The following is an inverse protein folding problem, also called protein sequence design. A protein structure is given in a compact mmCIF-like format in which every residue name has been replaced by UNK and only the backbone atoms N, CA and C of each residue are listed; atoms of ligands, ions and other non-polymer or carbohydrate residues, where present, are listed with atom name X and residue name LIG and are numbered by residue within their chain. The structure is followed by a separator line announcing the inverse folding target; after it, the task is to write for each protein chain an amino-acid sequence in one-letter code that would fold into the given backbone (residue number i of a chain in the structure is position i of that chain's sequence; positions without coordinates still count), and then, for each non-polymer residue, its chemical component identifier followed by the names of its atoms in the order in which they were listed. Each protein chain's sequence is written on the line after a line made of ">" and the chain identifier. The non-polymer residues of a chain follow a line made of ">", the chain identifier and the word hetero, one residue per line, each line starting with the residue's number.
data_IF_794677354205
#
_entry.id   IF_794677354205
#
_cell.length_a   1.000
_cell.length_b   1.000
_cell.length_c   1.000
_cell.angle_alpha   90.00
_cell.angle_beta   90.00
_cell.angle_gamma   90.00
#
_symmetry.space_group_name_H-M   'P 1'
#
loop_
_entity.id
_entity.type
_entity.pdbx_description
1 polymer ?
#
# COMPACT_ATOMS: atom_id res chain seq x y z
N UNK A 1 -30.77 -10.85 28.07
CA UNK A 1 -28.86 -11.02 27.90
C UNK A 1 -28.70 -12.02 27.31
N UNK A 2 -28.67 -12.43 25.84
CA UNK A 2 -28.81 -13.61 24.77
C UNK A 2 -27.93 -13.03 23.78
N UNK A 3 -27.36 -13.58 23.17
CA UNK A 3 -26.21 -13.59 21.87
C UNK A 3 -25.12 -12.40 21.95
N UNK A 4 -24.32 -12.31 22.24
CA UNK A 4 -23.26 -11.53 21.31
C UNK A 4 -21.75 -13.20 21.92
N UNK A 5 -22.28 -13.44 20.37
CA UNK A 5 -20.93 -14.54 20.51
C UNK A 5 -21.35 -15.11 18.64
N UNK A 6 -21.17 -14.06 17.48
CA UNK A 6 -21.45 -14.15 15.95
C UNK A 6 -20.11 -13.54 15.15
N UNK A 7 -19.27 -12.86 16.24
CA UNK A 7 -18.11 -12.03 15.45
C UNK A 7 -17.38 -13.14 15.34
N UNK A 8 -17.22 -14.09 15.47
CA UNK A 8 -15.42 -14.81 15.10
C UNK A 8 -15.51 -16.21 14.32
N UNK A 9 -16.17 -16.31 13.31
CA UNK A 9 -16.30 -17.52 12.68
C UNK A 9 -16.56 -17.15 10.85
N UNK A 10 -15.81 -16.41 10.61
CA UNK A 10 -16.03 -15.96 8.82
C UNK A 10 -14.62 -16.71 8.26
N UNK A 11 -14.00 -17.22 9.15
CA UNK A 11 -12.71 -18.26 8.75
C UNK A 11 -12.07 -19.24 7.84
N UNK A 12 -13.40 -20.39 8.49
CA UNK A 12 -13.20 -21.98 8.24
C UNK A 12 -13.54 -22.31 6.75
N UNK A 13 -14.08 -21.61 6.34
CA UNK A 13 -14.23 -21.61 4.16
C UNK A 13 -13.39 -20.91 3.93
N UNK A 14 -11.64 -21.41 3.00
CA UNK A 14 -11.34 -20.23 1.80
C UNK A 14 -10.03 -19.67 2.36
N UNK A 15 -9.38 -20.77 3.24
CA UNK A 15 -7.52 -20.69 3.00
C UNK A 15 -7.60 -21.93 1.62
N UNK A 16 -7.90 -22.48 1.27
CA UNK A 16 -8.28 -23.51 0.21
C UNK A 16 -8.54 -22.86 -1.19
N UNK A 17 -9.67 -21.77 -1.17
CA UNK A 17 -10.81 -21.17 -2.22
C UNK A 17 -9.03 -19.92 -2.72
N UNK A 18 -8.22 -19.28 -1.75
CA UNK A 18 -7.42 -18.29 -1.87
C UNK A 18 -6.14 -18.54 -2.41
N UNK A 19 -5.83 -19.89 -2.35
CA UNK A 19 -4.93 -20.72 -2.70
C UNK A 19 -5.09 -21.22 -4.05
N UNK A 20 -6.26 -21.54 -4.28
CA UNK A 20 -6.32 -21.70 -5.88
C UNK A 20 -7.13 -20.44 -6.64
N UNK A 21 -7.05 -19.49 -6.07
CA UNK A 21 -7.44 -18.26 -6.72
C UNK A 21 -5.42 -17.80 -7.24
N UNK A 22 -4.89 -18.05 -6.64
CA UNK A 22 -3.56 -17.66 -6.57
C UNK A 22 -2.76 -18.35 -7.95
N UNK A 23 -2.83 -19.62 -8.14
CA UNK A 23 -2.85 -20.46 -9.49
C UNK A 23 -3.53 -19.53 -10.61
N UNK A 24 -4.32 -19.01 -10.74
CA UNK A 24 -4.96 -17.65 -11.58
C UNK A 24 -3.79 -16.40 -11.80
N UNK A 25 -3.02 -15.99 -10.83
CA UNK A 25 -2.84 -15.16 -10.62
C UNK A 25 -1.27 -14.93 -11.16
N UNK A 26 -0.91 -16.03 -11.74
CA UNK A 26 0.50 -16.08 -12.59
C UNK A 26 0.94 -15.09 -13.40
N UNK A 27 0.42 -13.82 -13.95
CA UNK A 27 1.03 -13.10 -15.00
C UNK A 27 0.75 -11.90 -14.35
N UNK A 28 0.43 -11.33 -12.99
CA UNK A 28 0.31 -9.91 -12.64
C UNK A 28 0.08 -10.00 -10.95
N UNK A 29 0.98 -10.44 -10.23
CA UNK A 29 1.66 -10.18 -9.05
C UNK A 29 2.26 -9.32 -8.98
N UNK A 30 2.84 -8.12 -8.25
CA UNK A 30 3.99 -7.78 -7.66
C UNK A 30 4.51 -8.62 -6.44
N UNK A 31 5.10 -9.70 -6.96
CA UNK A 31 5.89 -10.38 -6.03
C UNK A 31 6.91 -9.15 -6.07
N UNK A 32 7.65 -8.87 -4.94
CA UNK A 32 8.65 -7.86 -4.89
C UNK A 32 10.08 -8.93 -5.58
N UNK A 33 9.80 -9.43 -6.69
CA UNK A 33 11.12 -9.61 -7.69
C UNK A 33 12.46 -9.05 -7.33
N UNK A 34 13.06 -9.08 -5.98
CA UNK A 34 14.66 -8.35 -6.20
C UNK A 34 15.09 -9.03 -7.26
N UNK A 35 15.62 -8.21 -8.69
CA UNK A 35 16.27 -8.42 -9.46
C UNK A 35 17.48 -7.52 -9.06
N UNK A 36 18.70 -8.37 -9.12
CA UNK A 36 20.18 -7.40 -9.22
C UNK A 36 21.18 -7.85 -10.65
N UNK A 37 21.45 -6.80 -10.53
CA UNK A 37 22.36 -7.08 -11.40
C UNK A 37 23.66 -6.13 -11.56
N UNK A 38 25.07 -6.64 -12.35
CA UNK A 38 26.19 -5.62 -12.32
C UNK A 38 26.57 -4.94 -13.61
N UNK A 39 26.59 -3.45 -13.29
CA UNK A 39 26.95 -2.92 -14.85
C UNK A 39 28.36 -3.02 -15.38
N UNK A 40 28.43 -2.33 -16.36
CA UNK A 40 29.96 -2.72 -16.89
C UNK A 40 31.01 -1.69 -16.23
N UNK A 41 30.42 -0.91 -14.67
CA UNK A 41 31.29 -0.43 -14.40
C UNK A 41 31.80 -1.08 -12.62
N UNK A 42 31.18 -2.11 -12.49
CA UNK A 42 31.09 -3.31 -11.39
C UNK A 42 30.11 -2.81 -10.60
N UNK A 43 29.00 -1.75 -10.85
CA UNK A 43 28.20 -0.88 -9.83
C UNK A 43 27.23 -2.04 -9.56
N UNK A 44 26.28 -2.53 -8.54
CA UNK A 44 25.44 -3.67 -8.35
C UNK A 44 23.95 -2.07 -8.16
N UNK A 45 23.12 -2.96 -9.14
CA UNK A 45 21.89 -2.39 -8.80
C UNK A 45 20.75 -3.22 -8.67
N UNK A 46 19.75 -2.93 -8.31
CA UNK A 46 18.16 -4.00 -7.83
C UNK A 46 17.07 -3.26 -8.62
N UNK A 47 16.20 -3.78 -8.55
CA UNK A 47 15.20 -3.45 -9.31
C UNK A 47 14.01 -4.20 -8.33
N UNK A 48 12.33 -3.76 -8.10
CA UNK A 48 11.27 -4.76 -7.64
C UNK A 48 10.36 -5.65 -9.20
N UNK A 49 11.37 -5.45 -10.03
CA UNK A 49 10.32 -6.10 -11.37
C UNK A 49 11.36 -6.48 -12.52
N UNK A 50 11.31 -7.20 -13.50
CA UNK A 50 12.34 -7.80 -14.66
C UNK A 50 12.46 -6.72 -15.68
N UNK A 51 11.06 -5.53 -15.70
CA UNK A 51 10.33 -4.94 -16.71
C UNK A 51 11.61 -3.56 -17.00
N UNK A 52 12.20 -3.30 -15.45
CA UNK A 52 12.84 -2.17 -15.38
C UNK A 52 14.28 -2.53 -15.24
N UNK A 53 14.72 -3.71 -15.78
CA UNK A 53 16.13 -3.61 -15.85
C UNK A 53 16.24 -3.44 -17.70
N UNK A 54 17.50 -2.87 -18.02
CA UNK A 54 17.67 -2.51 -19.03
C UNK A 54 18.07 -3.61 -19.66
N UNK A 55 17.55 -3.48 -21.00
CA UNK A 55 17.30 -4.69 -22.09
C UNK A 55 18.45 -5.77 -22.07
N UNK A 56 20.08 -4.96 -22.00
CA UNK A 56 21.44 -5.48 -22.07
C UNK A 56 22.01 -6.02 -20.39
N UNK A 57 21.17 -6.05 -19.90
CA UNK A 57 21.68 -6.76 -18.34
C UNK A 57 20.27 -7.71 -18.01
N UNK A 58 19.35 -8.04 -18.96
CA UNK A 58 18.41 -8.85 -18.74
C UNK A 58 19.04 -10.31 -18.62
N UNK A 59 19.70 -10.57 -19.56
CA UNK A 59 20.15 -12.14 -19.09
C UNK A 59 21.52 -12.13 -17.87
N UNK A 60 21.62 -10.75 -17.39
CA UNK A 60 22.53 -11.56 -16.31
C UNK A 60 21.76 -11.65 -15.03
N UNK A 61 20.44 -10.73 -15.10
CA UNK A 61 19.80 -10.21 -13.22
C UNK A 61 19.41 -12.02 -13.09
N UNK A 62 19.96 -11.57 -11.74
CA UNK A 62 19.66 -12.87 -10.77
C UNK A 62 18.35 -12.45 -10.38
N UNK A 63 17.23 -13.74 -10.20
CA UNK A 63 16.41 -13.55 -9.33
C UNK A 63 16.92 -14.13 -8.01
N UNK A 64 16.18 -13.33 -6.71
CA UNK A 64 17.12 -14.06 -5.57
C UNK A 64 15.59 -13.81 -4.73
N UNK A 65 15.30 -15.49 -4.19
CA UNK A 65 14.38 -15.31 -3.80
C UNK A 65 15.14 -15.58 -1.83
N UNK A 66 14.38 -14.67 -0.97
CA UNK A 66 15.56 -14.57 0.09
C UNK A 66 14.94 -16.00 0.68
N UNK A 67 16.36 -16.88 1.12
CA UNK A 67 16.55 -18.09 2.63
C UNK A 67 17.09 -17.21 2.95
N UNK A 68 16.53 -16.99 4.71
CA UNK A 68 16.99 -16.80 5.80
C UNK A 68 18.30 -17.46 6.06
N UNK A 69 19.80 -17.07 5.90
CA UNK A 69 20.86 -17.48 6.51
C UNK A 69 21.89 -16.67 6.91
N UNK A 70 22.23 -17.35 8.11
CA UNK A 70 22.52 -16.41 9.42
C UNK A 70 23.63 -15.80 9.27
N UNK A 71 23.18 -14.08 9.30
CA UNK A 71 24.88 -13.01 9.38
C UNK A 71 26.03 -13.57 10.03
N UNK A 72 26.96 -14.00 9.27
CA UNK A 72 28.50 -13.85 9.77
C UNK A 72 28.48 -12.18 10.15
N UNK A 73 29.75 -12.51 11.47
CA UNK A 73 30.24 -10.65 12.09
C UNK A 73 31.26 -10.56 11.12
N UNK A 74 31.36 -9.37 11.15
CA UNK A 74 32.99 -8.78 10.84
C UNK A 74 33.23 -8.40 8.75
N UNK A 75 33.68 -7.41 8.98
CA UNK A 75 34.38 -5.82 9.40
C UNK A 75 34.03 -4.54 8.61
N UNK A 76 34.71 -4.13 9.33
CA UNK A 76 34.77 -2.30 8.91
C UNK A 76 35.83 -2.36 7.63
N UNK A 77 35.05 -1.69 6.32
CA UNK A 77 36.20 -1.31 5.66
C UNK A 77 35.69 0.20 5.24
N UNK A 78 36.59 1.31 5.38
CA UNK A 78 36.51 2.82 5.27
C UNK A 78 36.46 3.03 3.66
N UNK A 79 35.51 3.88 3.64
CA UNK A 79 35.39 4.37 2.17
C UNK A 79 36.14 5.78 2.12
N UNK A 80 36.40 5.91 0.94
CA UNK A 80 37.31 7.23 0.80
C UNK A 80 36.45 8.30 0.88
N UNK A 81 37.02 9.43 1.45
CA UNK A 81 36.16 10.99 1.37
C UNK A 81 36.49 11.47 -0.09
N UNK A 82 35.27 11.64 -0.80
CA UNK A 82 35.02 12.45 -1.88
C UNK A 82 34.29 13.81 -1.50
N UNK A 83 35.38 15.04 -1.49
CA UNK A 83 34.83 16.51 -2.28
C UNK A 83 33.64 17.04 -2.22
N UNK A 84 33.67 18.13 -1.07
CA UNK A 84 32.88 19.31 -1.14
C UNK A 84 32.87 19.58 -2.31
N UNK A 85 31.84 19.69 -2.22
CA UNK A 85 31.20 20.94 -4.04
C UNK A 85 29.85 21.45 -3.35
N UNK A 86 30.01 22.47 -2.66
CA UNK A 86 29.09 23.59 -2.61
C UNK A 86 28.78 24.06 -3.88
N UNK A 87 27.07 23.38 -3.85
CA UNK A 87 26.23 24.41 -5.44
C UNK A 87 24.96 25.06 -4.67
N UNK A 88 25.37 26.28 -4.33
CA UNK A 88 24.40 27.37 -3.89
C UNK A 88 23.43 28.01 -5.12
N UNK A 89 22.35 26.66 -5.33
CA UNK A 89 21.51 27.26 -5.59
C UNK A 89 20.50 28.36 -5.33
N UNK A 90 20.86 29.60 -6.08
CA UNK A 90 20.52 30.94 -5.58
C UNK A 90 18.53 30.41 -5.61
N UNK A 91 18.12 31.25 -4.71
CA UNK A 91 16.90 31.44 -4.33
C UNK A 91 16.14 32.16 -5.59
N UNK A 92 15.09 31.74 -6.10
CA UNK A 92 14.12 32.47 -7.06
C UNK A 92 12.97 31.87 -7.24
N UNK A 93 12.17 32.60 -6.95
CA UNK A 93 10.58 32.15 -7.09
C UNK A 93 10.12 31.93 -5.56
N UNK A 94 8.92 32.89 -5.51
CA UNK A 94 7.65 33.05 -4.53
C UNK A 94 7.02 31.45 -3.89
N UNK A 95 7.60 31.45 -2.63
CA UNK A 95 6.93 30.00 -2.25
C UNK A 95 5.66 30.03 -1.99
N UNK A 96 4.61 29.60 -2.68
CA UNK A 96 3.06 29.38 -2.54
C UNK A 96 3.24 28.94 -0.72
N UNK A 97 2.15 29.66 -0.27
CA UNK A 97 2.24 29.69 1.37
C UNK A 97 1.42 28.26 1.58
N UNK A 98 2.48 27.13 0.61
CA UNK A 98 1.61 25.64 1.09
C UNK A 98 1.51 25.80 2.50
N UNK A 99 0.43 24.91 3.43
CA UNK A 99 0.04 24.41 4.46
C UNK A 99 0.84 23.97 5.39
N UNK A 100 1.58 23.64 6.42
CA UNK A 100 3.10 23.21 6.62
C UNK A 100 2.25 22.64 8.13
N UNK A 101 2.51 21.15 8.67
CA UNK A 101 1.80 20.69 9.61
C UNK A 101 3.06 20.05 10.00
N UNK A 102 3.53 20.49 11.52
CA UNK A 102 4.10 19.53 12.31
C UNK A 102 3.59 18.32 13.12
N UNK A 103 3.34 16.92 13.00
CA UNK A 103 3.27 15.78 13.52
C UNK A 103 3.92 15.40 14.81
N UNK A 104 3.52 15.14 15.73
CA UNK A 104 4.83 14.65 16.89
C UNK A 104 4.24 13.44 16.33
N UNK A 105 5.48 12.31 16.64
CA UNK A 105 5.20 10.49 16.45
C UNK A 105 6.05 10.03 17.60
N UNK A 106 5.59 8.67 17.88
CA UNK A 106 6.32 7.34 19.27
C UNK A 106 7.68 7.13 18.10
N UNK A 107 8.58 7.12 18.09
CA UNK A 107 9.81 6.68 17.58
C UNK A 107 10.17 5.62 17.50
N UNK A 108 9.51 4.18 19.00
CA UNK A 108 10.02 3.20 19.33
C UNK A 108 8.85 2.04 19.26
N UNK A 109 8.77 1.08 18.86
CA UNK A 109 8.60 -0.29 19.56
C UNK A 109 9.39 -1.01 19.73
N UNK A 110 9.09 -0.98 21.53
CA UNK A 110 10.84 -1.85 21.73
C UNK A 110 11.55 -1.52 21.44
N UNK A 111 13.05 -2.30 20.99
CA UNK A 111 13.82 -1.64 20.43
C UNK A 111 14.32 -1.29 19.15
N UNK A 112 12.83 -1.44 18.11
CA UNK A 112 13.22 -1.22 16.58
C UNK A 112 12.40 0.55 16.75
N UNK A 113 13.77 1.09 15.60
CA UNK A 113 12.97 2.62 15.71
C UNK A 113 11.63 2.32 14.39
N UNK A 114 10.53 3.27 14.85
CA UNK A 114 9.27 3.54 13.82
C UNK A 114 9.27 4.65 13.60
N UNK A 115 8.57 5.43 12.97
CA UNK A 115 7.69 6.45 13.23
C UNK A 115 6.57 6.75 12.83
N UNK A 116 6.06 6.27 14.27
CA UNK A 116 4.47 5.74 14.66
C UNK A 116 3.56 7.09 14.69
N UNK A 117 2.67 7.61 13.91
CA UNK A 117 1.67 8.92 14.01
C UNK A 117 0.33 8.43 14.52
N UNK A 118 -0.62 9.37 15.48
CA UNK A 118 -2.23 9.18 15.32
C UNK A 118 -2.79 9.74 13.75
N UNK A 119 -3.41 8.79 13.48
CA UNK A 119 -4.10 9.30 12.63
C UNK A 119 -5.60 8.88 12.56
N UNK A 120 -6.31 9.70 12.22
CA UNK A 120 -7.94 9.70 12.18
C UNK A 120 -8.72 9.67 10.55
N UNK A 121 -9.41 8.61 11.00
CA UNK A 121 -10.34 8.12 9.66
C UNK A 121 -11.37 8.35 9.94
N UNK A 122 -12.14 9.13 9.05
CA UNK A 122 -13.93 9.33 9.04
C UNK A 122 -13.85 10.60 9.70
N UNK A 123 -13.16 11.22 10.58
CA UNK A 123 -13.07 12.11 11.42
C UNK A 123 -13.72 11.43 12.93
N UNK A 124 -13.06 10.37 13.03
CA UNK A 124 -14.37 9.73 14.03
C UNK A 124 -13.19 8.68 15.29
N UNK A 125 -12.82 7.79 14.55
CA UNK A 125 -11.63 6.98 14.77
C UNK A 125 -10.37 7.15 14.67
N UNK A 126 -9.28 7.40 15.72
CA UNK A 126 -8.47 7.32 15.77
C UNK A 126 -7.07 6.09 16.06
N UNK A 127 -6.41 6.05 15.47
CA UNK A 127 -5.36 4.78 15.69
C UNK A 127 -3.86 5.16 15.29
N UNK A 128 -3.04 4.09 16.36
CA UNK A 128 -1.59 4.50 15.40
C UNK A 128 -1.12 3.83 14.41
N UNK A 129 -0.63 4.41 12.92
CA UNK A 129 -0.17 3.91 12.31
C UNK A 129 1.62 4.36 11.81
N UNK A 130 2.15 3.01 11.45
CA UNK A 130 3.19 3.65 11.34
C UNK A 130 3.46 4.05 9.84
N UNK A 131 4.16 5.33 9.84
CA UNK A 131 4.42 6.43 8.34
C UNK A 131 5.46 5.53 8.03
N UNK A 132 4.96 4.73 6.74
CA UNK A 132 5.74 3.92 5.60
C UNK A 132 6.32 3.70 4.62
N UNK A 133 7.37 4.47 3.74
CA UNK A 133 7.68 4.86 2.66
C UNK A 133 7.73 3.48 1.55
N UNK A 134 8.48 2.75 2.11
CA UNK A 134 8.00 1.37 1.25
C UNK A 134 6.63 0.55 1.14
N UNK A 135 5.41 1.13 1.87
CA UNK A 135 4.28 0.86 1.73
C UNK A 135 3.72 1.66 0.57
N UNK A 136 3.38 0.98 -0.94
CA UNK A 136 2.34 1.59 -2.03
C UNK A 136 1.33 2.49 -1.48
N UNK A 137 0.58 2.12 -0.37
CA UNK A 137 -0.67 2.66 -0.06
C UNK A 137 -1.06 2.13 1.63
N UNK A 138 -1.99 2.54 2.30
CA UNK A 138 -2.87 2.25 3.49
C UNK A 138 -3.01 1.08 3.70
N UNK A 139 -2.33 0.56 4.40
CA UNK A 139 -2.82 -1.01 5.44
C UNK A 139 -3.03 -1.09 6.53
N UNK A 140 -4.32 -1.41 7.03
CA UNK A 140 -5.25 -1.46 8.01
C UNK A 140 -5.29 -2.94 8.85
N UNK A 141 -5.00 -3.14 10.31
CA UNK A 141 -5.92 -4.45 10.69
C UNK A 141 -7.28 -4.35 10.47
N UNK A 142 -7.73 -5.85 10.53
CA UNK A 142 -8.90 -6.37 10.65
C UNK A 142 -9.55 -5.37 11.96
N UNK A 143 -9.17 -5.58 13.43
CA UNK A 143 -9.71 -4.97 14.83
C UNK A 143 -9.75 -3.39 14.30
N UNK A 144 -9.07 -2.80 13.70
CA UNK A 144 -8.92 -1.42 13.23
C UNK A 144 -10.36 -1.03 12.16
N UNK A 145 -10.12 -1.87 11.05
CA UNK A 145 -11.55 -1.97 10.13
C UNK A 145 -12.71 -2.03 10.77
N UNK A 146 -12.85 -3.11 12.25
CA UNK A 146 -14.42 -3.43 12.65
C UNK A 146 -14.26 -2.08 13.57
N UNK A 147 -13.61 -1.49 14.23
CA UNK A 147 -13.58 -0.04 14.85
C UNK A 147 -13.84 1.08 13.92
N UNK A 148 -13.85 0.81 12.74
CA UNK A 148 -14.19 1.59 11.55
C UNK A 148 -15.81 1.71 10.71
N UNK A 149 -15.96 -0.02 11.36
CA UNK A 149 -17.19 -0.13 11.13
C UNK A 149 -17.57 -1.30 9.47
N UNK A 150 -16.77 -1.08 8.66
CA UNK A 150 -16.00 -1.37 7.44
C UNK A 150 -16.63 -2.78 7.15
N UNK A 151 -16.70 -3.66 7.79
CA UNK A 151 -17.56 -5.06 7.70
C UNK A 151 -19.30 -4.69 8.05
N UNK A 152 -19.55 -3.84 8.39
CA UNK A 152 -20.94 -3.68 8.87
C UNK A 152 -21.47 -2.66 7.33
N UNK A 153 -20.94 -2.14 6.93
CA UNK A 153 -21.34 -1.37 5.06
C UNK A 153 -21.20 -2.03 4.17
N UNK A 154 -22.17 -1.62 3.23
CA UNK A 154 -22.67 -2.17 1.85
C UNK A 154 -21.67 -1.16 1.07
N UNK A 155 -20.41 -0.88 1.10
CA UNK A 155 -19.62 -0.41 0.61
C UNK A 155 -18.84 -0.70 -0.47
N UNK A 156 -18.18 -2.17 -1.12
CA UNK A 156 -17.46 -2.71 -1.70
C UNK A 156 -16.31 -3.25 -0.69
N UNK A 157 -16.20 -4.28 -0.44
CA UNK A 157 -15.47 -5.62 0.16
C UNK A 157 -14.66 -6.45 -0.69
N UNK A 158 -13.71 -6.61 -1.09
CA UNK A 158 -13.27 -7.42 -2.09
C UNK A 158 -11.79 -8.54 -1.01
N UNK A 159 -12.59 -9.82 -1.44
CA UNK A 159 -11.02 -10.20 -0.83
C UNK A 159 -10.01 -10.58 -1.91
N UNK A 160 -8.90 -10.34 -1.47
CA UNK A 160 -7.50 -10.72 -2.48
C UNK A 160 -6.43 -10.91 -2.11
N UNK A 161 -4.92 -10.88 -2.12
CA UNK A 161 -3.76 -10.95 -1.28
C UNK A 161 -3.20 -9.80 -1.45
N UNK A 162 -2.13 -9.78 -0.31
CA UNK A 162 -1.18 -8.60 -0.20
C UNK A 162 -0.24 -9.30 0.13
N UNK A 163 0.78 -8.81 -1.14
CA UNK A 163 2.59 -8.78 -0.81
C UNK A 163 2.98 -7.97 -0.27
N UNK A 164 4.27 -8.54 -0.19
CA UNK A 164 5.92 -7.78 0.79
C UNK A 164 6.64 -8.76 0.73
N UNK A 165 7.88 -8.22 1.78
CA UNK A 165 8.95 -8.76 1.79
C UNK A 165 8.82 -10.31 2.62
N UNK A 166 7.63 -10.09 3.11
CA UNK A 166 7.45 -11.41 3.95
C UNK A 166 6.36 -12.48 3.19
N UNK A 167 6.30 -12.04 2.31
CA UNK A 167 5.42 -13.08 1.23
C UNK A 167 4.13 -12.46 1.31
N UNK A 168 2.88 -13.44 0.56
CA UNK A 168 1.42 -12.65 0.19
C UNK A 168 0.53 -13.38 1.19
N UNK A 169 -0.04 -12.50 2.18
CA UNK A 169 -1.15 -12.99 3.50
C UNK A 169 -2.53 -12.63 2.62
N UNK A 170 -3.31 -13.14 2.92
CA UNK A 170 -4.36 -13.01 2.74
C UNK A 170 -5.28 -11.41 2.89
N UNK A 171 -6.04 -10.81 2.08
CA UNK A 171 -6.30 -9.54 2.48
C UNK A 171 -7.59 -9.29 1.74
N UNK A 172 -8.17 -7.73 2.63
CA UNK A 172 -9.68 -7.59 1.97
C UNK A 172 -8.99 -5.97 1.25
N UNK A 173 -9.68 -5.53 0.05
CA UNK A 173 -9.30 -4.11 -0.58
C UNK A 173 -10.65 -3.30 -0.51
N UNK A 174 -10.80 -2.18 -0.15
CA UNK A 174 -11.87 -0.89 0.23
C UNK A 174 -11.15 -0.02 -0.13
N UNK A 175 -12.21 0.94 -0.15
CA UNK A 175 -11.74 2.64 0.27
C UNK A 175 -11.96 3.40 1.61
N UNK A 176 -11.02 4.00 1.79
CA UNK A 176 -11.29 4.59 3.25
C UNK A 176 -11.65 6.12 2.77
N UNK A 177 -12.98 6.84 2.89
CA UNK A 177 -13.47 7.80 2.93
C UNK A 177 -12.85 9.52 2.95
N UNK A 178 -12.14 9.31 4.38
CA UNK A 178 -11.01 10.20 4.93
C UNK A 178 -10.10 9.67 5.54
N UNK A 179 -8.57 10.22 5.44
CA UNK A 179 -7.51 9.89 6.37
C UNK A 179 -7.20 11.30 6.74
N UNK A 180 -6.35 11.87 7.90
CA UNK A 180 -6.38 12.57 8.56
C UNK A 180 -4.79 12.68 9.53
N UNK A 181 -3.53 13.04 9.25
CA UNK A 181 -2.50 13.40 9.99
C UNK A 181 -1.99 14.48 10.70
N UNK A 182 -2.48 14.70 12.05
CA UNK A 182 -2.29 16.25 12.13
C UNK A 182 -3.03 16.89 11.73
N UNK A 183 -2.54 18.22 11.03
CA UNK A 183 -3.53 18.94 9.73
C UNK A 183 -3.58 18.19 8.35
N UNK A 184 -2.71 17.20 8.03
CA UNK A 184 -2.92 16.68 6.71
C UNK A 184 -3.63 15.77 6.40
N UNK A 185 -4.63 15.91 5.55
CA UNK A 185 -6.25 15.60 4.79
C UNK A 185 -5.80 14.42 4.06
N UNK A 186 -6.04 13.90 3.37
CA UNK A 186 -6.75 13.11 2.33
C UNK A 186 -8.23 12.59 1.79
N UNK A 187 -8.38 12.49 1.35
CA UNK A 187 -10.37 11.80 0.72
C UNK A 187 -10.00 10.66 -0.45
N UNK A 188 -10.06 9.40 -0.10
CA UNK A 188 -10.73 8.73 -1.33
C UNK A 188 -9.56 7.66 -1.43
N UNK A 189 -9.26 6.48 0.15
CA UNK A 189 -7.92 6.38 -0.15
C UNK A 189 -8.23 4.79 -0.02
N UNK A 190 -7.79 3.79 -1.29
CA UNK A 190 -7.44 2.75 -1.74
C UNK A 190 -6.86 2.14 0.00
N UNK A 191 -7.29 0.76 0.70
CA UNK A 191 -7.15 0.56 1.53
C UNK A 191 -7.15 -0.79 1.63
N UNK A 192 -6.26 -1.70 2.38
CA UNK A 192 -5.78 -2.91 2.27
C UNK A 192 -5.83 -3.30 4.00
N UNK A 193 -6.58 -3.97 4.04
CA UNK A 193 -6.92 -4.83 5.39
C UNK A 193 -6.75 -5.89 5.08
N UNK A 194 -5.59 -6.38 6.51
CA UNK A 194 -4.93 -7.48 6.93
C UNK A 194 -5.32 -8.18 8.19
N UNK A 195 -5.22 -9.57 8.70
CA UNK A 195 -5.58 -9.71 9.73
C UNK A 195 -5.31 -9.25 10.80
N UNK A 196 -3.40 -9.45 10.81
CA UNK A 196 -3.21 -8.73 11.70
C UNK A 196 -1.39 -8.10 11.65
N UNK A 197 -1.48 -7.01 12.64
CA UNK A 197 0.16 -6.46 11.97
C UNK A 197 1.07 -7.39 12.31
N UNK A 198 0.99 -7.93 13.60
CA UNK A 198 2.14 -8.65 14.39
C UNK A 198 2.65 -8.16 15.30
N UNK A 199 2.22 -6.75 15.90
CA UNK A 199 2.43 -5.94 16.53
C UNK A 199 1.02 -5.52 17.76
N UNK A 200 1.25 -4.47 18.69
CA UNK A 200 0.54 -3.93 19.67
C UNK A 200 0.59 -2.66 19.44
N UNK A 201 1.76 -2.13 19.29
CA UNK A 201 2.16 -0.50 19.12
C UNK A 201 1.17 0.34 17.95
N UNK A 202 1.21 -0.36 16.56
CA UNK A 202 0.14 0.48 15.37
C UNK A 202 -0.91 -0.73 15.53
N UNK A 203 -1.63 0.01 14.56
CA UNK A 203 -2.87 -0.72 13.92
C UNK A 203 -2.68 -0.73 12.39
N UNK A 204 -1.73 -0.40 11.77
CA UNK A 204 -1.41 -0.26 10.59
C UNK A 204 -0.31 0.51 9.90
N UNK A 205 -0.30 0.62 8.43
CA UNK A 205 0.77 1.24 8.23
C UNK A 205 0.57 2.47 6.95
N UNK A 206 0.49 3.87 6.79
CA UNK A 206 0.30 5.00 6.12
C UNK A 206 1.03 5.14 5.15
N UNK A 207 0.97 5.02 3.59
CA UNK A 207 1.94 4.56 2.74
C UNK A 207 1.97 5.64 1.42
N UNK A 208 2.62 5.40 0.70
CA UNK A 208 3.00 6.58 -0.82
C UNK A 208 1.45 7.43 -1.37
N UNK A 209 0.59 6.15 -0.86
CA UNK A 209 -0.69 6.87 -1.87
C UNK A 209 -1.16 8.33 -0.73
N UNK A 210 -0.59 8.48 0.40
CA UNK A 210 -0.85 9.27 1.19
C UNK A 210 0.26 10.38 1.21
N UNK A 211 1.18 10.18 1.44
CA UNK A 211 2.30 10.98 1.52
C UNK A 211 2.85 11.52 0.37
N UNK A 212 2.67 10.79 -0.95
CA UNK A 212 3.05 11.81 -2.31
C UNK A 212 2.31 13.17 -2.62
N UNK A 213 1.33 13.71 -1.42
CA UNK A 213 0.44 14.86 -1.91
C UNK A 213 1.16 15.63 -0.95
N UNK A 214 2.47 15.41 -0.16
CA UNK A 214 2.81 16.41 0.76
C UNK A 214 4.52 16.43 0.41
N UNK A 215 5.27 17.64 0.52
CA UNK A 215 6.86 17.01 0.37
C UNK A 215 7.08 16.79 1.81
N UNK A 216 7.68 15.92 2.69
CA UNK A 216 7.90 15.61 3.93
C UNK A 216 8.95 15.24 4.76
N UNK A 217 9.49 16.07 5.68
CA UNK A 217 10.72 15.96 6.52
C UNK A 217 10.18 15.41 8.27
N UNK A 218 11.65 14.37 8.16
CA UNK A 218 11.54 14.00 9.67
C UNK A 218 12.56 14.16 10.52
N UNK A 219 12.29 14.92 11.70
CA UNK A 219 13.26 15.48 12.46
C UNK A 219 12.97 14.54 13.68
N UNK A 220 14.09 13.74 13.62
CA UNK A 220 14.36 12.67 14.83
C UNK A 220 14.70 12.92 16.08
N UNK A 221 15.13 14.37 16.08
CA UNK A 221 15.47 15.00 17.16
C UNK A 221 14.50 15.66 18.38
N UNK A 222 13.49 16.03 17.27
CA UNK A 222 12.19 16.94 17.84
C UNK A 222 11.25 15.67 18.00
N UNK A 223 11.16 15.00 17.47
CA UNK A 223 10.32 13.53 17.18
C UNK A 223 8.69 14.24 16.48
N UNK A 224 8.83 14.78 15.60
CA UNK A 224 8.10 15.56 14.85
C UNK A 224 8.27 15.05 13.00
N UNK A 225 6.73 14.75 12.17
CA UNK A 225 7.26 15.07 10.88
C UNK A 225 6.43 16.59 10.54
N UNK A 226 6.99 16.83 9.71
CA UNK A 226 6.57 18.06 9.02
C UNK A 226 6.20 17.45 7.65
N UNK A 227 4.59 17.86 7.46
CA UNK A 227 3.89 17.25 5.78
C UNK A 227 3.56 19.34 5.72
N UNK A 228 4.08 19.36 4.30
CA UNK A 228 4.36 20.78 3.69
C UNK A 228 3.19 20.01 2.41
N UNK A 229 2.07 20.38 2.43
CA UNK A 229 1.34 20.41 0.99
C UNK A 229 1.47 20.70 -0.24
N UNK A 230 1.60 19.81 -1.19
CA UNK A 230 2.22 20.03 -2.50
C UNK A 230 0.92 20.79 -3.04
N UNK A 231 1.56 22.23 -4.14
CA UNK A 231 0.45 22.10 -5.24
C UNK A 231 -0.36 21.67 -5.88
N UNK A 232 -1.74 21.65 -6.09
CA UNK A 232 -2.46 20.85 -6.96
C UNK A 232 -1.37 20.61 -8.31
N UNK A 233 -1.08 19.96 -8.76
CA UNK A 233 -0.45 19.32 -10.36
C UNK A 233 -1.80 19.10 -11.19
N UNK A 234 -1.83 19.25 -12.17
CA UNK A 234 -2.49 19.33 -13.47
C UNK A 234 -2.01 17.95 -13.78
N UNK A 235 -1.38 17.38 -13.97
CA UNK A 235 -0.83 16.07 -14.35
C UNK A 235 -1.50 14.81 -13.49
N UNK A 236 -1.93 15.49 -12.36
CA UNK A 236 -2.27 14.56 -11.19
C UNK A 236 -3.27 14.60 -10.51
N UNK A 237 -4.52 14.76 -11.58
CA UNK A 237 -6.05 14.60 -11.29
C UNK A 237 -6.38 13.74 -10.00
N UNK A 238 -7.35 14.47 -8.98
CA UNK A 238 -7.71 13.48 -7.82
C UNK A 238 -6.35 13.09 -7.23
N UNK A 239 -5.47 13.44 -7.17
CA UNK A 239 -3.94 13.46 -6.24
C UNK A 239 -3.02 12.47 -6.88
N UNK A 240 -3.28 11.70 -8.34
CA UNK A 240 -2.86 10.56 -8.83
C UNK A 240 -2.53 11.03 -10.17
N UNK A 241 -0.92 10.36 -11.04
CA UNK A 241 -0.71 10.38 -12.10
C UNK A 241 -1.38 9.33 -12.94
N UNK A 242 -1.35 9.32 -14.21
CA UNK A 242 -1.57 8.39 -15.34
C UNK A 242 -0.95 7.24 -14.59
N UNK A 243 0.06 6.71 -14.10
CA UNK A 243 0.23 5.72 -13.72
C UNK A 243 -0.57 4.86 -12.71
N UNK A 244 -0.83 5.98 -11.55
CA UNK A 244 -1.50 5.67 -10.36
C UNK A 244 -3.22 5.61 -10.64
N UNK A 245 -3.58 6.20 -11.45
CA UNK A 245 -4.51 5.47 -12.33
C UNK A 245 -5.05 4.26 -12.84
N UNK A 246 -4.10 4.49 -13.90
CA UNK A 246 -3.84 3.07 -14.65
C UNK A 246 -3.92 1.65 -13.66
N UNK A 247 -3.20 2.14 -12.72
CA UNK A 247 -2.89 0.94 -11.92
C UNK A 247 -3.84 0.28 -10.95
N UNK A 248 -4.57 1.63 -10.11
CA UNK A 248 -5.77 1.34 -9.25
C UNK A 248 -6.99 0.34 -10.08
N UNK A 249 -7.33 1.06 -11.08
CA UNK A 249 -8.39 0.46 -12.04
C UNK A 249 -7.93 -1.06 -12.56
N UNK A 250 -6.74 -1.09 -13.08
CA UNK A 250 -6.35 -2.63 -13.43
C UNK A 250 -6.22 -3.41 -12.41
N UNK A 251 -6.02 -2.89 -11.68
CA UNK A 251 -6.17 -4.12 -9.67
C UNK A 251 -7.77 -4.52 -9.58
N UNK A 252 -8.69 -3.37 -9.64
CA UNK A 252 -9.44 -3.81 -9.00
C UNK A 252 -10.06 -4.64 -10.82
N UNK A 253 -10.30 -4.13 -11.61
CA UNK A 253 -10.71 -5.04 -12.86
C UNK A 253 -10.14 -6.78 -12.59
N UNK A 254 -8.83 -6.58 -12.35
CA UNK A 254 -8.27 -7.88 -12.19
C UNK A 254 -8.71 -8.74 -10.36
N UNK A 255 -9.19 -7.87 -10.01
CA UNK A 255 -9.89 -8.79 -9.07
C UNK A 255 -11.42 -9.06 -9.20
N UNK A 256 -11.94 -8.13 -10.06
CA UNK A 256 -13.06 -8.72 -10.60
C UNK A 256 -13.37 -10.24 -10.86
N UNK A 257 -12.21 -10.10 -11.74
CA UNK A 257 -12.05 -10.77 -13.16
C UNK A 257 -11.47 -12.31 -12.68
N UNK A 258 -10.59 -12.04 -11.16
CA UNK A 258 -10.25 -13.31 -10.67
C UNK A 258 -11.36 -14.25 -10.38
N UNK A 259 -12.21 -13.29 -9.67
CA UNK A 259 -13.50 -13.86 -9.01
C UNK A 259 -14.23 -14.47 -9.86
N UNK A 260 -14.60 -14.34 -10.88
CA UNK A 260 -15.68 -14.50 -12.11
C UNK A 260 -15.05 -15.82 -12.62
N UNK A 261 -13.52 -15.96 -12.77
CA UNK A 261 -13.17 -17.02 -13.26
C UNK A 261 -12.91 -18.08 -12.41
N UNK A 262 -13.04 -17.47 -11.00
CA UNK A 262 -12.73 -18.62 -9.95
C UNK A 262 -14.10 -19.43 -9.72
N UNK A 263 -15.29 -18.48 -10.26
CA UNK A 263 -16.81 -19.21 -9.82
C UNK A 263 -16.85 -20.08 -10.77
N UNK A 264 -16.94 -19.89 -12.20
CA UNK A 264 -17.21 -20.69 -13.43
C UNK A 264 -16.16 -21.73 -13.40
N UNK A 265 -14.79 -21.86 -13.49
CA UNK A 265 -13.76 -22.97 -13.50
C UNK A 265 -13.16 -23.44 -12.18
N UNK A 266 -13.35 -23.08 -10.90
CA UNK A 266 -12.78 -23.55 -9.82
C UNK A 266 -13.48 -24.05 -8.55
N UNK A 267 -14.80 -23.20 -8.30
CA UNK A 267 -15.55 -23.48 -7.50
C UNK A 267 -16.30 -24.74 -7.04
N UNK A 268 -16.20 -25.44 -6.31
CA UNK A 268 -16.37 -27.20 -5.93
C UNK A 268 -17.70 -27.42 -5.03
N UNK A 269 -18.41 -26.20 -4.82
CA UNK A 269 -19.61 -26.48 -4.32
C UNK A 269 -20.36 -25.04 -4.66
N UNK A 270 -21.67 -25.42 -4.49
CA UNK A 270 -23.04 -24.13 -4.37
C UNK A 270 -22.24 -22.79 -3.51
N UNK A 271 -21.97 -23.17 -2.41
CA UNK A 271 -21.72 -21.76 -1.50
C UNK A 271 -20.25 -21.14 -2.13
N UNK A 272 -19.67 -22.05 -2.18
CA UNK A 272 -17.88 -21.21 -3.16
C UNK A 272 -18.52 -20.75 -4.12
N UNK A 273 -18.91 -21.25 -5.10
CA UNK A 273 -19.82 -20.24 -6.58
C UNK A 273 -20.07 -18.96 -5.98
N UNK A 274 -21.61 -19.41 -4.83
CA UNK A 274 -22.39 -18.26 -4.21
C UNK A 274 -21.26 -17.04 -3.92
N UNK A 275 -20.55 -17.18 -3.30
CA UNK A 275 -19.13 -16.79 -2.22
C UNK A 275 -18.27 -15.83 -3.59
N UNK A 276 -18.13 -16.45 -4.58
CA UNK A 276 -17.36 -15.90 -5.78
C UNK A 276 -17.98 -15.20 -6.89
N UNK A 277 -19.49 -15.24 -6.41
CA UNK A 277 -20.16 -14.50 -7.51
C UNK A 277 -20.44 -12.84 -5.78
N UNK A 278 -20.69 -13.33 -4.77
CA UNK A 278 -20.01 -12.32 -4.25
C UNK A 278 -19.59 -11.29 -4.34
N UNK A 279 -17.88 -12.05 -4.23
CA UNK A 279 -16.75 -11.14 -4.62
C UNK A 279 -16.84 -10.49 -6.18
N UNK A 280 -17.06 -10.99 -7.09
CA UNK A 280 -17.09 -10.20 -8.11
C UNK A 280 -18.61 -9.08 -8.22
N UNK A 281 -19.23 -9.06 -7.18
CA UNK A 281 -20.15 -8.22 -7.02
C UNK A 281 -19.28 -6.84 -6.27
N UNK A 282 -19.02 -7.46 -5.10
CA UNK A 282 -18.02 -6.26 -4.17
C UNK A 282 -17.17 -5.84 -4.82
N UNK A 283 -16.20 -5.75 -6.21
CA UNK A 283 -15.19 -5.44 -7.14
C UNK A 283 -15.95 -4.49 -8.15
N UNK A 284 -17.13 -4.77 -8.58
CA UNK A 284 -18.02 -3.80 -9.38
C UNK A 284 -18.34 -2.76 -8.59
N UNK A 285 -18.44 -2.93 -7.17
CA UNK A 285 -18.91 -1.54 -6.23
C UNK A 285 -18.12 -0.65 -6.21
N UNK A 286 -16.28 -1.28 -6.28
CA UNK A 286 -15.10 -0.15 -5.93
C UNK A 286 -14.94 0.25 -7.28
N UNK A 287 -14.90 -0.75 -8.23
CA UNK A 287 -14.92 0.02 -9.76
C UNK A 287 -15.69 1.24 -9.35
N UNK A 288 -17.18 1.03 -9.68
CA UNK A 288 -17.92 1.77 -9.66
C UNK A 288 -17.90 3.39 -8.80
N UNK A 289 -17.68 3.06 -7.28
CA UNK A 289 -16.47 4.04 -6.69
C UNK A 289 -15.58 4.56 -7.17
N UNK A 290 -14.41 3.96 -7.77
CA UNK A 290 -13.44 4.91 -8.11
C UNK A 290 -13.98 5.63 -9.69
N UNK A 291 -14.60 4.76 -10.99
CA UNK A 291 -15.05 6.04 -12.01
C UNK A 291 -15.85 7.05 -11.42
N UNK A 292 -16.67 7.14 -10.59
CA UNK A 292 -17.06 8.19 -10.02
C UNK A 292 -16.56 9.32 -9.57
N UNK A 293 -15.76 8.89 -8.62
CA UNK A 293 -14.03 9.69 -8.12
C UNK A 293 -13.20 10.10 -9.23
N UNK A 294 -13.04 9.70 -10.25
CA UNK A 294 -12.09 9.63 -11.54
C UNK A 294 -12.60 10.82 -11.94
N UNK A 295 -14.30 10.54 -12.14
CA UNK A 295 -15.17 11.30 -13.62
C UNK A 295 -15.33 13.24 -12.77
N UNK A 296 -15.87 12.42 -10.74
CA UNK A 296 -15.47 14.27 -10.30
C UNK A 296 -13.81 15.12 -10.41
N UNK A 297 -12.64 14.49 -10.43
CA UNK A 297 -11.84 15.10 -10.90
C UNK A 297 -11.07 15.35 -11.93
N UNK A 298 -12.36 15.03 -12.91
CA UNK A 298 -12.17 15.02 -14.63
C UNK A 298 -10.47 14.35 -15.04
N UNK A 299 -10.76 12.82 -14.15
CA UNK A 299 -9.44 11.95 -14.80
C UNK A 299 -9.83 11.73 -16.36
N UNK A 300 -8.83 11.70 -17.16
CA UNK A 300 -8.77 11.04 -18.23
C UNK A 300 -9.58 9.68 -18.76
N UNK A 301 -10.55 9.54 -19.49
CA UNK A 301 -11.14 8.09 -19.82
C UNK A 301 -10.13 6.86 -20.20
N UNK A 302 -9.24 7.92 -20.95
CA UNK A 302 -7.74 6.71 -21.44
C UNK A 302 -6.88 5.96 -20.00
N UNK A 303 -7.13 6.71 -18.88
CA UNK A 303 -6.62 6.47 -17.49
C UNK A 303 -7.25 5.38 -16.76
N UNK A 304 -8.40 5.11 -17.08
CA UNK A 304 -9.48 4.24 -16.53
C UNK A 304 -9.41 2.80 -17.42
#
# INVERSE_FOLDING_TARGET
>A
MRNQKNGVSMYRTSMGVLVMVLLAFLSSTFAGDLVQWTDEHGTLHFSDSMDTVPAKYRRQAKLEKFKEEKIPQRSHSEGPRAGSGSRTLENQGATPTHNSYEVPFEAYEGSAQRVIVSVTFNNAVTAPLILDTGAPGLVISAQLAEKLGIFGNDEGKVQGLAGGIGGNTPAIRTFIDKVQVGGAKDAFIPATIIDSMGSRAFEGLIGMDFMSKYSMKIDSVKRVVVFEELAPDPNSPGGRNEQGWKGLFKEFHSLGAAWKIYASQRARSPQEYQFAVRQTKEADKLLNKLDRHASEHSVPQSWR
#
